data_IF_503537092770
#
_entry.id   IF_503537092770
#
_cell.length_a   1.000
_cell.length_b   1.000
_cell.length_c   1.000
_cell.angle_alpha   90.00
_cell.angle_beta   90.00
_cell.angle_gamma   90.00
#
_symmetry.space_group_name_H-M   'P 1'
#
loop_
_entity.id
_entity.type
_entity.pdbx_description
1 polymer ?
#
# COMPACT_ATOMS: atom_id res chain seq x y z
N UNK A 1 -39.32 -1.29 35.17
CA UNK A 1 -39.51 -0.13 34.71
C UNK A 1 -38.63 0.05 33.39
N UNK A 2 -39.70 0.38 32.10
CA UNK A 2 -39.17 0.45 31.05
C UNK A 2 -38.61 1.78 30.47
N UNK A 3 -37.55 1.31 29.87
CA UNK A 3 -36.92 2.75 29.12
C UNK A 3 -37.00 3.07 27.71
N UNK A 4 -37.31 3.77 27.45
CA UNK A 4 -37.42 4.23 26.13
C UNK A 4 -36.31 4.09 25.26
N UNK A 5 -37.04 3.64 23.76
CA UNK A 5 -36.26 3.35 22.77
C UNK A 5 -35.81 4.92 22.01
N UNK A 6 -34.86 4.68 21.58
CA UNK A 6 -34.60 6.12 20.71
C UNK A 6 -34.53 5.55 18.81
N UNK A 7 -35.04 6.51 18.39
CA UNK A 7 -35.30 6.00 16.66
C UNK A 7 -34.24 6.15 15.82
N UNK A 8 -34.14 5.12 14.77
CA UNK A 8 -33.29 5.36 13.89
C UNK A 8 -33.22 6.36 13.09
N UNK A 9 -32.42 6.89 12.96
CA UNK A 9 -32.35 7.77 11.68
C UNK A 9 -31.40 7.25 10.53
N UNK A 10 -32.59 7.16 9.59
CA UNK A 10 -32.41 6.57 8.08
C UNK A 10 -31.81 7.83 7.14
N UNK A 11 -30.53 7.42 6.95
CA UNK A 11 -29.77 8.74 5.75
C UNK A 11 -30.27 8.18 4.17
N UNK A 12 -31.47 8.45 3.67
CA UNK A 12 -31.41 8.34 2.77
C UNK A 12 -30.36 8.80 1.27
N UNK A 13 -29.76 8.21 0.89
CA UNK A 13 -29.08 8.69 -0.66
C UNK A 13 -29.10 7.61 -1.95
N UNK A 14 -29.99 8.03 -2.47
CA UNK A 14 -30.77 7.39 -3.81
C UNK A 14 -30.34 8.58 -5.01
N UNK A 15 -28.84 8.23 -5.45
CA UNK A 15 -28.94 9.33 -6.58
C UNK A 15 -28.90 8.24 -7.81
N UNK A 16 -29.98 9.01 -8.46
CA UNK A 16 -30.35 9.09 -9.72
C UNK A 16 -29.39 9.56 -11.02
N UNK A 17 -29.25 8.03 -11.98
CA UNK A 17 -28.05 8.07 -12.65
C UNK A 17 -29.24 8.46 -14.18
N UNK A 18 -29.24 10.00 -14.43
CA UNK A 18 -29.45 10.44 -16.00
C UNK A 18 -28.42 9.90 -17.11
N UNK A 19 -29.49 8.68 -17.88
CA UNK A 19 -28.30 8.38 -19.07
C UNK A 19 -29.08 9.00 -19.93
N UNK A 20 -28.13 10.25 -20.72
CA UNK A 20 -28.21 10.82 -21.79
C UNK A 20 -27.49 10.42 -23.10
N UNK A 21 -28.21 9.75 -24.02
CA UNK A 21 -28.14 9.13 -25.35
C UNK A 21 -28.37 10.28 -25.91
N UNK A 22 -27.06 10.93 -26.91
CA UNK A 22 -26.86 12.32 -27.84
C UNK A 22 -26.53 10.92 -29.10
N UNK A 23 -27.72 10.76 -29.64
CA UNK A 23 -27.04 10.28 -31.48
C UNK A 23 -26.92 11.68 -32.26
N UNK A 24 -25.68 11.33 -32.93
CA UNK A 24 -25.74 12.89 -34.03
C UNK A 24 -25.85 11.74 -35.30
N UNK A 25 -26.71 12.44 -36.02
CA UNK A 25 -26.50 12.04 -37.41
C UNK A 25 -25.81 12.81 -38.13
N UNK A 26 -24.37 12.48 -38.95
CA UNK A 26 -23.64 13.31 -39.86
C UNK A 26 -24.20 12.80 -41.24
N UNK A 27 -24.26 13.80 -41.74
CA UNK A 27 -25.08 13.73 -43.06
C UNK A 27 -23.67 14.26 -44.18
N UNK A 28 -23.02 13.29 -45.37
CA UNK A 28 -22.23 13.76 -45.93
C UNK A 28 -22.34 14.36 -46.93
N UNK A 29 -21.84 15.85 -47.24
CA UNK A 29 -22.29 16.12 -48.37
C UNK A 29 -20.89 16.35 -49.01
N UNK A 30 -21.08 15.93 -50.36
CA UNK A 30 -19.61 15.78 -51.15
C UNK A 30 -19.62 17.10 -52.42
N UNK A 31 -18.74 18.15 -52.00
CA UNK A 31 -18.63 19.11 -52.69
C UNK A 31 -17.32 19.16 -53.29
N UNK A 32 -17.58 18.92 -54.64
CA UNK A 32 -15.91 19.01 -55.33
C UNK A 32 -15.95 20.79 -55.09
N UNK A 33 -14.62 21.86 -54.66
CA UNK A 33 -14.58 22.46 -55.21
C UNK A 33 -12.91 22.23 -56.00
N UNK A 34 -12.73 23.74 -57.13
CA UNK A 34 -11.87 23.39 -57.91
C UNK A 34 -10.81 24.65 -57.87
N UNK A 35 -9.82 24.57 -56.89
CA UNK A 35 -9.07 25.39 -57.02
C UNK A 35 -8.34 25.99 -58.07
N UNK A 36 -8.35 27.13 -57.90
CA UNK A 36 -6.96 27.66 -59.08
C UNK A 36 -5.69 27.93 -58.98
N UNK A 37 -4.74 27.71 -58.80
CA UNK A 37 -3.60 27.57 -58.52
C UNK A 37 -3.29 29.18 -58.52
N UNK A 38 -2.65 30.45 -57.64
CA UNK A 38 -2.12 31.36 -58.06
C UNK A 38 -1.30 30.88 -57.08
N UNK A 39 0.15 31.59 -57.65
CA UNK A 39 1.33 31.20 -56.94
C UNK A 39 1.32 32.53 -55.86
N UNK A 40 1.50 31.62 -54.63
CA UNK A 40 1.65 32.12 -53.63
C UNK A 40 3.40 32.41 -53.42
N UNK A 41 3.84 33.77 -53.19
CA UNK A 41 5.29 33.93 -52.49
C UNK A 41 5.70 33.02 -51.29
N UNK A 42 6.80 32.14 -51.76
CA UNK A 42 7.70 31.41 -50.58
C UNK A 42 7.70 32.10 -49.42
N UNK A 43 7.62 31.32 -48.59
CA UNK A 43 7.68 32.33 -47.12
C UNK A 43 9.27 31.95 -46.77
N UNK A 44 10.02 33.00 -46.33
CA UNK A 44 11.26 33.00 -46.03
C UNK A 44 11.29 31.77 -44.67
N UNK A 45 12.55 31.67 -45.03
CA UNK A 45 13.04 29.88 -43.99
C UNK A 45 13.42 30.97 -42.68
N UNK A 46 12.87 30.10 -41.75
CA UNK A 46 12.64 30.44 -40.91
C UNK A 46 13.71 29.12 -39.99
N UNK A 47 15.35 29.58 -39.99
CA UNK A 47 16.33 29.14 -38.76
C UNK A 47 15.53 29.09 -37.57
N UNK A 48 14.73 27.59 -37.22
CA UNK A 48 14.56 26.92 -36.13
C UNK A 48 15.84 27.05 -35.30
N UNK A 49 15.97 27.95 -34.40
CA UNK A 49 16.91 28.05 -33.80
C UNK A 49 16.59 27.31 -32.72
N UNK A 50 17.42 25.45 -32.58
CA UNK A 50 17.30 24.07 -31.56
C UNK A 50 17.17 24.44 -30.13
N UNK A 51 15.82 25.04 -29.84
CA UNK A 51 16.03 24.99 -28.05
C UNK A 51 15.81 24.09 -27.85
N UNK A 52 17.19 23.46 -26.84
CA UNK A 52 17.71 22.26 -26.44
C UNK A 52 16.43 22.43 -24.82
N UNK A 53 15.26 21.89 -25.00
CA UNK A 53 14.68 21.18 -23.95
C UNK A 53 15.17 20.85 -22.98
N UNK A 54 15.32 21.58 -21.80
CA UNK A 54 15.74 21.17 -20.30
C UNK A 54 15.59 19.46 -20.23
N UNK A 55 16.24 19.12 -19.39
CA UNK A 55 16.34 17.54 -19.22
C UNK A 55 15.37 17.36 -18.49
N UNK A 56 14.71 16.28 -18.71
CA UNK A 56 13.85 15.51 -18.22
C UNK A 56 14.13 15.52 -16.72
N UNK A 57 13.23 15.71 -15.46
CA UNK A 57 13.62 15.53 -14.61
C UNK A 57 13.71 14.30 -14.08
N UNK A 58 15.15 13.47 -14.08
CA UNK A 58 15.50 12.76 -13.37
C UNK A 58 14.15 11.43 -12.23
N UNK A 59 13.74 11.15 -12.77
CA UNK A 59 12.60 10.16 -12.06
C UNK A 59 13.53 9.92 -10.69
N UNK A 60 13.23 10.06 -10.05
CA UNK A 60 13.63 9.34 -8.33
C UNK A 60 13.19 7.61 -8.46
N UNK A 61 13.74 6.75 -8.73
CA UNK A 61 14.31 5.03 -8.14
C UNK A 61 14.09 4.95 -7.57
N UNK A 62 13.04 4.36 -6.15
CA UNK A 62 13.23 3.84 -5.11
C UNK A 62 13.90 2.56 -5.06
N UNK A 63 14.50 1.82 -4.09
CA UNK A 63 14.81 0.47 -3.84
C UNK A 63 13.90 -0.47 -4.36
N UNK A 64 13.96 -1.67 -5.28
CA UNK A 64 13.02 -2.75 -5.58
C UNK A 64 13.35 -3.71 -5.19
N UNK A 65 15.03 -4.01 -5.16
CA UNK A 65 15.60 -5.78 -4.74
C UNK A 65 16.88 -5.29 -5.74
N UNK A 66 17.74 -6.63 -5.00
CA UNK A 66 18.78 -7.34 -5.79
C UNK A 66 18.77 -8.12 -6.60
N UNK A 67 19.38 -8.16 -8.54
CA UNK A 67 18.29 -9.37 -8.68
C UNK A 67 19.31 -11.10 -8.35
N UNK A 68 18.59 -11.29 -7.82
CA UNK A 68 19.22 -12.76 -7.44
C UNK A 68 18.13 -14.16 -7.59
N UNK A 69 18.52 -14.79 -8.77
CA UNK A 69 17.63 -16.16 -9.16
C UNK A 69 17.23 -16.94 -8.08
N UNK A 70 17.95 -17.24 -7.52
CA UNK A 70 17.21 -18.12 -6.41
C UNK A 70 16.73 -17.77 -5.34
N UNK A 71 16.73 -16.01 -4.71
CA UNK A 71 14.97 -15.81 -4.24
C UNK A 71 14.08 -16.10 -4.11
N UNK A 72 13.02 -16.67 -3.45
CA UNK A 72 11.37 -16.97 -3.80
C UNK A 72 10.88 -15.70 -4.97
N UNK A 73 11.37 -14.36 -5.43
CA UNK A 73 10.97 -13.44 -5.70
C UNK A 73 11.93 -13.69 -6.90
N UNK A 74 12.69 -13.83 -7.32
CA UNK A 74 14.03 -14.02 -8.03
C UNK A 74 14.51 -12.07 -7.42
N UNK A 75 13.94 -11.43 -6.72
CA UNK A 75 15.13 -10.19 -5.98
C UNK A 75 15.24 -10.73 -4.75
N UNK A 76 16.52 -10.63 -4.49
CA UNK A 76 16.97 -10.61 -2.93
C UNK A 76 16.75 -9.30 -2.12
N UNK A 77 16.59 -8.72 -0.58
CA UNK A 77 16.80 -7.50 -0.79
C UNK A 77 18.14 -6.43 -1.15
N UNK A 78 17.37 -5.34 -1.20
CA UNK A 78 18.06 -4.15 -1.98
C UNK A 78 19.92 -3.80 -1.40
N UNK A 79 20.80 -3.26 -2.09
CA UNK A 79 21.88 -3.01 -1.76
C UNK A 79 21.82 -1.78 -0.27
N UNK A 80 22.73 -1.64 0.33
CA UNK A 80 22.90 -1.50 1.32
C UNK A 80 22.51 0.26 1.44
N UNK A 81 23.13 0.47 -0.29
CA UNK A 81 23.43 2.17 -0.71
C UNK A 81 22.51 2.33 -1.87
N UNK A 82 21.10 1.55 -2.00
CA UNK A 82 20.05 1.20 -2.47
C UNK A 82 19.00 3.05 -2.93
N UNK A 83 19.24 3.26 -1.84
CA UNK A 83 18.57 4.95 -1.51
C UNK A 83 19.71 5.90 -1.41
N UNK A 84 19.40 6.48 -2.05
CA UNK A 84 20.83 7.70 -1.39
C UNK A 84 20.31 8.67 -0.68
N UNK A 85 21.64 8.86 0.04
CA UNK A 85 21.68 9.94 1.15
C UNK A 85 20.51 9.11 2.35
N UNK A 86 20.89 7.61 2.05
CA UNK A 86 20.43 6.81 3.22
C UNK A 86 21.53 5.82 2.81
N UNK A 87 21.50 4.78 4.72
CA UNK A 87 22.08 3.42 4.39
C UNK A 87 20.92 2.34 5.28
N UNK A 88 21.16 1.44 4.58
CA UNK A 88 19.91 0.31 5.28
C UNK A 88 20.90 -0.64 6.46
N UNK A 89 19.73 0.46 7.81
CA UNK A 89 19.65 -0.01 9.01
C UNK A 89 19.74 -1.46 9.50
N UNK A 90 18.57 -2.03 8.81
CA UNK A 90 17.89 -3.36 8.92
C UNK A 90 17.63 -3.78 7.97
N UNK A 91 17.67 -5.54 7.46
CA UNK A 91 17.22 -6.56 6.72
C UNK A 91 16.86 -7.85 7.63
N UNK A 92 15.73 -8.39 6.44
CA UNK A 92 15.71 -9.38 7.21
C UNK A 92 15.13 -10.41 5.73
N UNK A 93 15.50 -11.51 5.54
CA UNK A 93 15.51 -12.54 4.05
C UNK A 93 14.72 -13.53 4.28
N UNK A 94 14.01 -13.84 5.62
CA UNK A 94 13.43 -14.96 6.09
C UNK A 94 14.28 -16.52 5.85
N UNK A 95 15.31 -16.02 5.03
CA UNK A 95 16.19 -17.56 4.76
C UNK A 95 16.07 -18.74 5.61
N UNK A 96 16.09 -18.46 7.00
CA UNK A 96 16.17 -19.66 8.38
C UNK A 96 14.37 -20.35 8.21
N UNK A 97 14.04 -21.12 9.36
CA UNK A 97 13.16 -21.80 9.89
C UNK A 97 12.30 -21.06 10.87
N UNK A 98 13.00 -19.90 11.49
CA UNK A 98 12.35 -18.90 12.62
C UNK A 98 12.45 -17.62 12.70
N UNK A 99 11.59 -17.05 13.04
CA UNK A 99 11.39 -15.32 13.28
C UNK A 99 12.88 -14.87 13.12
N UNK A 100 13.80 -13.84 12.61
CA UNK A 100 15.00 -13.11 13.16
C UNK A 100 14.50 -12.77 14.43
N UNK A 101 15.57 -12.19 15.02
CA UNK A 101 15.68 -11.63 16.56
C UNK A 101 14.92 -10.23 16.05
N UNK A 102 13.72 -9.64 17.23
CA UNK A 102 13.61 -8.62 17.00
C UNK A 102 11.69 -8.46 16.51
N UNK A 103 11.16 -9.39 16.02
CA UNK A 103 9.90 -9.59 15.40
C UNK A 103 9.80 -10.18 16.69
N UNK A 104 8.07 -10.42 16.46
CA UNK A 104 6.94 -10.86 17.73
C UNK A 104 5.91 -11.16 16.77
N UNK A 105 5.19 -12.07 16.85
CA UNK A 105 3.45 -12.27 16.92
C UNK A 105 2.57 -11.84 17.38
N UNK A 106 1.52 -11.47 16.67
CA UNK A 106 0.21 -11.16 17.51
C UNK A 106 -0.33 -12.27 18.03
N UNK A 107 -0.97 -12.28 19.34
CA UNK A 107 -2.23 -13.06 19.35
C UNK A 107 -3.49 -12.18 20.12
N UNK A 108 -4.74 -12.83 19.70
CA UNK A 108 -6.13 -12.33 20.30
C UNK A 108 -6.33 -11.16 19.21
N UNK A 109 -7.66 -10.99 19.46
CA UNK A 109 -8.48 -9.87 19.25
C UNK A 109 -8.11 -9.16 18.16
N UNK A 110 -7.46 -8.62 16.60
CA UNK A 110 -7.16 -6.93 16.27
C UNK A 110 -8.21 -5.91 16.35
N UNK A 111 -7.43 -5.37 16.62
CA UNK A 111 -9.08 -4.17 16.51
C UNK A 111 -9.86 -3.71 15.49
N UNK A 112 -10.96 -3.49 15.28
CA UNK A 112 -11.83 -3.31 14.32
C UNK A 112 -12.28 -4.72 13.57
N UNK A 113 -11.58 -5.81 14.45
CA UNK A 113 -12.51 -6.86 13.51
C UNK A 113 -12.55 -8.20 14.69
N UNK A 114 -13.97 -8.06 14.76
CA UNK A 114 -14.21 -8.78 16.11
C UNK A 114 -14.35 -10.74 15.79
N UNK A 115 -14.53 -10.80 14.46
CA UNK A 115 -14.72 -12.16 14.10
C UNK A 115 -13.18 -12.71 13.34
N UNK A 116 -12.14 -12.07 13.67
CA UNK A 116 -11.07 -12.62 13.88
C UNK A 116 -9.91 -12.68 14.77
N UNK A 117 -9.28 -14.13 15.29
CA UNK A 117 -8.11 -13.69 15.86
C UNK A 117 -6.94 -14.42 15.18
N UNK A 118 -6.09 -13.05 15.87
CA UNK A 118 -4.17 -13.46 15.96
C UNK A 118 -4.03 -14.76 16.60
N UNK A 119 -2.93 -15.33 16.19
CA UNK A 119 -2.34 -16.55 16.38
C UNK A 119 -1.26 -17.01 15.77
N UNK A 120 0.09 -16.77 17.04
CA UNK A 120 1.41 -17.08 16.18
C UNK A 120 1.51 -18.12 15.52
N UNK A 121 0.63 -19.83 15.41
CA UNK A 121 1.01 -20.38 14.41
C UNK A 121 0.46 -20.29 13.09
N UNK A 122 0.23 -19.16 13.19
CA UNK A 122 -0.61 -18.44 11.33
C UNK A 122 0.92 -18.04 10.98
N UNK A 123 2.06 -17.73 11.26
CA UNK A 123 3.12 -16.77 11.56
C UNK A 123 3.93 -18.09 11.08
N UNK A 124 4.50 -18.44 10.01
CA UNK A 124 5.74 -19.27 9.44
C UNK A 124 6.84 -19.21 8.56
N UNK A 125 7.84 -18.96 9.00
CA UNK A 125 8.99 -19.14 8.56
C UNK A 125 9.23 -20.23 7.65
N UNK A 126 9.47 -20.56 6.39
CA UNK A 126 9.87 -21.44 5.56
C UNK A 126 10.11 -21.22 3.91
N UNK A 127 10.94 -22.08 3.25
CA UNK A 127 11.14 -21.61 1.63
C UNK A 127 11.59 -20.38 1.86
N UNK A 128 12.41 -19.83 2.42
CA UNK A 128 13.23 -18.61 2.15
C UNK A 128 12.10 -17.54 2.42
N UNK A 129 11.09 -17.61 3.26
CA UNK A 129 9.68 -16.70 3.08
C UNK A 129 9.26 -16.70 4.61
N UNK A 130 8.37 -15.43 4.89
CA UNK A 130 7.55 -15.16 5.99
C UNK A 130 6.39 -15.72 5.54
N UNK A 131 5.72 -16.72 5.96
CA UNK A 131 4.06 -16.65 5.72
C UNK A 131 3.10 -16.11 6.90
N UNK A 132 2.14 -15.38 6.28
CA UNK A 132 0.91 -15.20 7.25
C UNK A 132 -0.36 -15.55 6.62
N UNK A 133 -0.73 -16.62 7.19
CA UNK A 133 -1.94 -17.36 6.56
C UNK A 133 -3.15 -17.09 7.61
N UNK A 134 -4.62 -16.79 6.65
CA UNK A 134 -5.23 -16.92 7.20
C UNK A 134 -6.60 -17.87 7.33
N UNK A 135 -6.57 -18.61 7.54
CA UNK A 135 -8.27 -19.80 7.33
C UNK A 135 -9.17 -20.26 8.88
N UNK A 136 -9.86 -20.56 8.40
CA UNK A 136 -10.34 -21.25 9.75
C UNK A 136 -9.81 -22.38 10.27
N UNK A 137 -9.39 -21.96 11.64
CA UNK A 137 -8.40 -23.02 12.09
C UNK A 137 -9.34 -23.56 13.64
N UNK A 138 -9.99 -24.68 13.89
CA UNK A 138 -10.69 -25.39 14.18
C UNK A 138 -10.09 -25.47 15.81
N UNK A 139 -8.95 -24.84 16.47
CA UNK A 139 -8.50 -24.90 17.73
C UNK A 139 -8.86 -23.92 18.19
N UNK A 140 -9.50 -22.64 17.29
CA UNK A 140 -10.23 -21.05 17.08
C UNK A 140 -11.48 -21.24 17.47
N UNK A 141 -12.50 -22.17 17.84
CA UNK A 141 -13.96 -22.78 17.55
C UNK A 141 -14.64 -21.10 17.45
N UNK A 142 -14.16 -19.83 18.75
CA UNK A 142 -15.10 -18.46 18.56
C UNK A 142 -15.06 -18.28 17.66
N UNK A 143 -14.05 -18.05 16.32
CA UNK A 143 -13.71 -16.70 15.75
C UNK A 143 -14.31 -17.93 14.15
N UNK A 144 -14.43 -16.79 13.38
CA UNK A 144 -14.61 -17.08 11.60
C UNK A 144 -13.31 -17.70 11.08
N UNK A 145 -12.25 -16.44 11.19
CA UNK A 145 -11.40 -16.51 10.74
C UNK A 145 -9.94 -16.40 11.82
N UNK A 146 -8.78 -17.54 11.56
CA UNK A 146 -7.84 -17.03 12.73
C UNK A 146 -6.32 -16.87 11.38
N UNK A 147 -5.98 -15.87 11.91
CA UNK A 147 -4.90 -14.70 10.63
C UNK A 147 -3.28 -14.96 11.29
N UNK A 148 -2.91 -14.54 10.64
CA UNK A 148 -0.87 -14.73 11.29
C UNK A 148 -1.19 -12.89 11.02
N UNK A 149 -0.37 -12.19 12.06
CA UNK A 149 0.31 -10.74 12.32
C UNK A 149 1.36 -11.15 13.17
N UNK A 150 2.57 -9.75 13.05
CA UNK A 150 3.38 -9.79 13.72
C UNK A 150 3.92 -8.37 13.50
N UNK A 151 5.19 -8.11 14.11
CA UNK A 151 5.38 -6.86 14.39
C UNK A 151 7.42 -6.99 14.30
N UNK A 152 7.67 -5.88 13.80
CA UNK A 152 9.34 -6.04 13.63
C UNK A 152 9.42 -5.32 15.26
N UNK A 153 9.16 -5.62 16.47
CA UNK A 153 8.98 -4.40 17.58
C UNK A 153 10.14 -4.81 18.55
N UNK A 154 11.36 -4.92 17.77
CA UNK A 154 12.46 -4.72 18.54
C UNK A 154 13.45 -3.42 17.58
N UNK A 155 12.62 -2.90 16.94
CA UNK A 155 14.12 -2.03 15.90
C UNK A 155 13.14 -0.77 15.69
N UNK A 156 12.74 0.03 16.75
CA UNK A 156 11.80 1.35 16.27
C UNK A 156 12.77 1.93 15.89
N UNK A 157 11.81 2.67 14.70
CA UNK A 157 12.60 4.02 14.06
C UNK A 157 11.76 4.99 14.14
N UNK A 158 12.21 6.59 14.51
CA UNK A 158 11.45 7.70 13.93
C UNK A 158 11.88 8.20 12.47
N UNK A 159 11.33 8.56 11.89
CA UNK A 159 11.83 8.78 10.42
C UNK A 159 12.51 7.52 9.87
N UNK A 160 12.43 7.45 8.74
CA UNK A 160 12.86 6.39 7.47
C UNK A 160 12.77 5.93 6.37
N UNK A 161 12.64 5.03 5.67
CA UNK A 161 12.21 4.54 4.46
C UNK A 161 12.35 2.95 5.08
N UNK A 162 10.69 2.32 4.15
CA UNK A 162 10.59 0.88 4.95
C UNK A 162 10.47 0.15 3.49
N UNK A 163 10.90 -0.75 3.31
CA UNK A 163 10.25 -1.81 1.99
C UNK A 163 10.05 -3.03 2.46
N UNK A 164 8.93 -3.57 1.60
CA UNK A 164 8.66 -5.32 2.09
C UNK A 164 8.42 -5.87 0.62
N UNK A 165 8.95 -6.59 0.23
CA UNK A 165 8.78 -7.63 -0.89
C UNK A 165 7.69 -8.73 -0.68
N UNK A 166 6.92 -8.30 -0.85
CA UNK A 166 5.64 -9.38 -0.86
C UNK A 166 4.31 -9.33 -1.66
N UNK A 167 3.44 -10.67 -1.59
CA UNK A 167 2.33 -11.13 -2.58
C UNK A 167 1.28 -11.29 -1.93
N UNK A 168 -0.05 -11.54 -2.04
CA UNK A 168 -0.86 -12.80 -1.58
C UNK A 168 -1.40 -13.92 -2.50
N UNK A 169 -1.40 -15.08 -1.95
CA UNK A 169 -1.98 -16.03 -2.49
C UNK A 169 -2.97 -15.86 -3.74
N UNK A 170 -4.18 -15.33 -3.38
CA UNK A 170 -5.42 -15.42 -3.54
C UNK A 170 -5.91 -13.87 -2.87
N UNK A 171 -7.30 -13.47 -3.74
CA UNK A 171 -8.28 -12.65 -2.78
C UNK A 171 -8.76 -13.06 -1.81
N UNK A 172 -9.05 -12.49 -0.63
CA UNK A 172 -9.47 -12.88 0.82
C UNK A 172 -9.59 -11.74 1.62
N UNK A 173 -8.75 -12.14 2.84
CA UNK A 173 -7.92 -11.26 3.83
C UNK A 173 -7.71 -10.11 3.20
N UNK A 174 -7.64 -8.88 4.18
CA UNK A 174 -7.20 -7.99 4.03
C UNK A 174 -5.15 -7.68 4.23
N UNK A 175 -4.73 -7.90 3.09
CA UNK A 175 -3.22 -7.54 3.55
C UNK A 175 -2.45 -6.34 3.69
N UNK A 176 -1.47 -6.06 4.73
CA UNK A 176 -1.66 -5.21 5.15
C UNK A 176 0.25 -4.56 5.62
N UNK A 177 0.21 -3.89 5.16
CA UNK A 177 1.84 -3.29 5.75
C UNK A 177 1.54 -1.74 6.23
N UNK A 178 2.13 -1.59 7.56
CA UNK A 178 1.88 -0.64 8.21
C UNK A 178 3.22 -0.20 9.40
N UNK A 179 3.21 0.48 9.78
CA UNK A 179 4.28 1.43 10.95
C UNK A 179 2.75 1.58 11.99
N UNK A 180 3.12 1.22 13.10
CA UNK A 180 2.62 1.63 14.29
C UNK A 180 3.66 2.21 15.44
N UNK A 181 2.75 3.02 16.00
CA UNK A 181 3.54 3.79 17.34
C UNK A 181 4.01 2.47 18.32
N UNK A 182 4.96 2.60 18.36
CA UNK A 182 6.18 1.68 19.11
C UNK A 182 5.51 1.86 20.80
N UNK A 183 4.92 3.12 21.24
CA UNK A 183 4.27 3.22 22.57
C UNK A 183 3.09 2.83 22.36
N UNK A 184 2.48 1.94 21.65
CA UNK A 184 0.74 1.67 21.57
C UNK A 184 -0.24 2.24 21.65
N UNK A 185 0.26 3.38 21.18
CA UNK A 185 -1.24 4.81 21.14
C UNK A 185 -1.88 5.37 19.87
N UNK A 186 -2.27 4.92 19.39
CA UNK A 186 -3.23 5.06 18.32
C UNK A 186 -4.46 6.19 18.34
N UNK A 187 -4.23 6.86 17.44
CA UNK A 187 -3.58 7.45 16.33
C UNK A 187 -1.83 7.75 16.67
N UNK A 188 -0.47 7.85 15.91
CA UNK A 188 -0.92 7.81 14.47
C UNK A 188 -0.74 6.49 14.10
N UNK A 189 -0.55 6.46 12.59
CA UNK A 189 -0.74 4.88 11.79
C UNK A 189 -0.19 5.52 10.68
N UNK A 190 0.78 4.18 9.81
CA UNK A 190 1.09 5.00 8.37
C UNK A 190 0.79 3.75 7.50
N UNK A 191 -0.65 3.41 7.00
CA UNK A 191 -0.42 2.07 5.96
C UNK A 191 0.29 2.36 4.78
N UNK A 192 1.01 1.42 3.91
CA UNK A 192 1.79 1.72 2.88
C UNK A 192 1.46 0.93 1.97
N UNK A 193 0.43 -0.11 1.90
CA UNK A 193 0.12 -1.23 1.44
C UNK A 193 -0.99 -1.75 2.48
N UNK A 194 -2.39 -1.68 1.80
CA UNK A 194 -3.84 -1.70 2.74
C UNK A 194 -4.40 -2.57 0.86
N UNK A 195 -4.91 -3.67 1.22
CA UNK A 195 -5.84 -4.43 0.28
C UNK A 195 -6.98 -3.97 -0.03
N UNK A 196 -7.55 -3.75 1.25
CA UNK A 196 -9.16 -4.16 1.60
C UNK A 196 -9.73 -5.00 1.05
N UNK A 197 -9.13 -5.76 1.14
CA UNK A 197 -9.77 -7.45 0.60
C UNK A 197 -9.88 -7.81 -0.99
N UNK A 198 -9.36 -7.14 -1.52
CA UNK A 198 -9.15 -6.99 -2.93
C UNK A 198 -7.41 -7.53 -3.52
N UNK A 199 -7.33 -8.03 -4.86
CA UNK A 199 -6.45 -8.94 -5.17
C UNK A 199 -5.99 -7.43 -6.40
N UNK A 200 -6.74 -6.70 -6.88
CA UNK A 200 -6.69 -5.96 -8.28
C UNK A 200 -6.38 -3.93 -7.18
N UNK A 201 -6.33 -3.99 -6.43
CA UNK A 201 -6.28 -2.31 -5.45
C UNK A 201 -5.65 -2.59 -4.34
N UNK A 202 -5.17 -1.86 -3.96
CA UNK A 202 -4.80 -1.22 -2.73
C UNK A 202 -4.65 0.13 -2.50
N UNK A 203 -4.51 0.91 -0.80
CA UNK A 203 -4.45 1.97 -0.48
C UNK A 203 -3.19 2.28 0.52
N UNK A 204 -3.08 3.35 0.28
CA UNK A 204 -2.06 3.93 1.72
C UNK A 204 -2.67 5.39 2.32
N UNK A 205 -3.20 5.10 3.73
CA UNK A 205 -3.45 5.97 4.84
C UNK A 205 -2.54 6.09 5.68
N UNK A 206 -2.73 7.68 5.68
CA UNK A 206 -1.60 8.50 7.28
C UNK A 206 -2.83 8.55 8.18
N UNK A 207 -3.49 7.80 9.63
CA UNK A 207 -3.93 8.33 10.61
C UNK A 207 -3.09 8.69 11.57
N UNK A 208 -4.01 10.23 11.79
CA UNK A 208 -3.64 11.37 12.53
C UNK A 208 -4.91 11.58 13.44
N UNK A 209 -4.49 12.69 14.21
CA UNK A 209 -5.35 13.30 15.53
C UNK A 209 -5.40 12.95 16.57
N UNK A 210 -6.81 11.86 16.80
CA UNK A 210 -7.14 11.11 18.36
C UNK A 210 -7.89 10.24 18.38
N UNK A 211 -8.11 9.12 18.60
CA UNK A 211 -8.77 7.88 18.74
C UNK A 211 -10.31 8.57 19.06
N UNK A 212 -10.57 9.44 19.50
CA UNK A 212 -12.10 10.16 19.13
C UNK A 212 -12.25 10.67 18.20
N UNK A 213 -11.04 11.13 17.46
CA UNK A 213 -11.08 12.18 16.03
C UNK A 213 -10.37 11.77 15.34
N UNK A 214 -10.35 10.62 14.86
CA UNK A 214 -9.47 9.97 13.15
C UNK A 214 -9.57 10.88 12.26
N UNK A 215 -8.88 11.24 12.18
CA UNK A 215 -7.95 12.50 10.60
C UNK A 215 -7.34 11.12 9.71
N UNK A 216 -7.96 11.26 7.89
CA UNK A 216 -7.23 10.23 7.72
C UNK A 216 -6.87 10.84 6.27
N UNK A 217 -5.83 10.87 5.84
CA UNK A 217 -5.05 11.35 3.70
C UNK A 217 -4.70 9.94 3.71
N UNK A 218 -5.81 9.66 2.76
CA UNK A 218 -5.80 8.08 2.05
C UNK A 218 -5.85 8.46 0.76
N UNK A 219 -4.78 7.60 -0.08
CA UNK A 219 -4.62 7.09 -1.28
C UNK A 219 -4.82 6.24 -2.18
N UNK A 220 -5.28 5.88 -2.86
CA UNK A 220 -5.76 4.40 -3.38
C UNK A 220 -4.97 4.33 -5.14
N UNK A 221 -4.16 3.12 -4.95
CA UNK A 221 -3.44 2.64 -6.37
C UNK A 221 -4.80 1.09 -7.10
N UNK A 222 -5.22 1.95 -7.65
CA UNK A 222 -6.35 0.63 -8.44
C UNK A 222 -5.24 0.05 -9.72
N UNK A 223 -6.00 -1.38 -9.84
CA UNK A 223 -4.90 -1.86 -11.70
C UNK A 223 -4.20 -2.17 -11.18
N UNK A 224 -3.36 -2.71 -9.65
CA UNK A 224 -1.98 -3.43 -9.60
C UNK A 224 -2.63 -5.26 -9.02
N UNK A 225 -2.16 -5.78 -9.81
CA UNK A 225 -2.27 -7.22 -9.23
C UNK A 225 -1.86 -7.82 -7.90
N UNK A 226 -2.13 -7.72 -6.84
CA UNK A 226 -1.54 -7.73 -6.24
C UNK A 226 -1.06 -9.85 -5.44
N UNK A 227 -0.97 -10.38 -6.70
CA UNK A 227 -1.14 -11.93 -6.53
C UNK A 227 0.66 -12.26 -6.88
N UNK A 228 0.65 -11.01 -7.31
CA UNK A 228 2.29 -10.88 -8.32
C UNK A 228 3.13 -10.44 -7.23
N UNK A 229 4.57 -10.42 -7.21
CA UNK A 229 5.77 -9.92 -6.19
C UNK A 229 5.73 -8.45 -6.46
N UNK A 230 5.38 -7.60 -5.19
CA UNK A 230 5.73 -6.09 -5.42
C UNK A 230 6.56 -5.71 -4.54
N UNK A 231 7.19 -4.66 -4.71
CA UNK A 231 7.66 -3.86 -3.86
C UNK A 231 7.80 -2.76 -2.95
N UNK A 232 6.62 -2.60 -2.27
CA UNK A 232 6.15 -1.76 -1.61
C UNK A 232 6.78 -1.04 -0.93
N UNK A 233 6.75 0.72 -0.69
CA UNK A 233 7.73 1.61 0.38
C UNK A 233 6.79 2.28 0.61
N UNK A 234 7.33 3.02 2.14
CA UNK A 234 7.42 4.39 2.96
C UNK A 234 8.63 5.24 3.03
N UNK A 235 8.63 6.28 2.51
CA UNK A 235 9.70 6.96 3.01
C UNK A 235 9.00 8.01 3.73
N UNK A 236 9.42 8.29 4.93
CA UNK A 236 9.00 9.09 5.96
C UNK A 236 10.18 9.73 6.74
N UNK A 237 9.79 11.22 6.39
CA UNK A 237 10.48 12.36 6.66
C UNK A 237 10.15 12.98 7.77
N UNK A 238 10.63 14.10 8.60
CA UNK A 238 10.64 15.25 9.62
C UNK A 238 9.33 16.36 8.72
N UNK A 239 9.03 15.76 7.64
CA UNK A 239 8.56 16.96 6.00
C UNK A 239 7.51 16.50 5.24
N UNK A 240 7.37 15.01 5.45
CA UNK A 240 6.73 13.98 4.51
C UNK A 240 6.81 12.87 4.26
N UNK A 241 5.72 11.94 3.89
CA UNK A 241 5.46 10.90 3.77
C UNK A 241 5.08 10.62 2.26
N UNK A 242 5.26 9.76 1.65
CA UNK A 242 5.92 9.41 0.17
C UNK A 242 5.54 7.70 -0.29
N UNK A 243 5.00 6.81 -0.79
CA UNK A 243 4.44 6.11 -0.78
C UNK A 243 5.17 5.58 -2.34
N UNK A 244 5.61 3.88 -2.52
CA UNK A 244 6.35 3.70 -3.38
C UNK A 244 5.88 2.32 -3.68
N UNK A 245 6.01 1.89 -5.06
CA UNK A 245 6.04 0.68 -5.21
C UNK A 245 7.05 0.14 -6.57
N UNK A 246 7.27 -0.73 -6.66
CA UNK A 246 8.56 -1.24 -7.79
C UNK A 246 9.23 -0.24 -7.70
N UNK A 247 10.00 0.66 -7.46
CA UNK A 247 10.87 1.21 -7.50
C UNK A 247 10.11 2.97 -7.86
N UNK A 248 8.82 2.99 -7.62
CA UNK A 248 8.17 4.44 -8.37
C UNK A 248 7.46 4.66 -7.42
N UNK A 249 7.04 6.04 -7.25
CA UNK A 249 6.65 6.94 -6.27
C UNK A 249 5.23 6.70 -6.95
N UNK A 250 4.48 5.82 -6.56
CA UNK A 250 2.40 6.46 -6.37
C UNK A 250 1.78 7.21 -5.51
N UNK A 251 0.69 7.69 -6.34
CA UNK A 251 0.13 8.96 -5.60
C UNK A 251 0.63 10.06 -5.20
N UNK A 252 0.68 11.08 -4.43
CA UNK A 252 1.52 12.76 -4.03
C UNK A 252 2.09 11.98 -2.65
N UNK A 253 3.25 13.01 -2.24
CA UNK A 253 3.96 12.93 -0.69
C UNK A 253 2.68 13.82 -0.05
N UNK A 254 2.84 13.04 1.34
CA UNK A 254 1.78 14.07 2.31
C UNK A 254 2.77 14.77 3.04
N UNK A 255 2.17 15.83 2.67
CA UNK A 255 3.22 17.34 3.70
C UNK A 255 2.48 18.56 4.73
N UNK A 256 1.77 17.40 5.03
CA UNK A 256 0.18 18.07 6.16
C UNK A 256 1.43 18.11 7.67
N UNK A 257 1.73 19.10 7.89
CA UNK A 257 2.47 18.59 9.02
C UNK A 257 2.13 18.00 10.41
N UNK A 258 0.93 18.18 10.43
CA UNK A 258 -0.03 17.40 11.46
C UNK A 258 -0.10 15.85 11.48
N UNK A 259 0.19 15.53 10.15
CA UNK A 259 -0.34 13.99 9.78
C UNK A 259 0.94 13.54 9.80
N UNK A 260 1.83 14.02 10.00
CA UNK A 260 3.79 13.71 9.88
C UNK A 260 3.58 13.18 11.54
N UNK A 261 4.07 12.02 11.86
CA UNK A 261 4.20 11.18 12.62
C UNK A 261 5.78 11.76 13.19
N UNK A 262 6.02 12.20 14.62
CA UNK A 262 7.12 12.20 15.33
C UNK A 262 7.53 11.55 16.44
N UNK A 263 7.52 10.02 16.53
CA UNK A 263 7.65 9.43 17.50
C UNK A 263 8.35 8.35 16.80
N UNK A 264 8.88 7.22 17.69
CA UNK A 264 9.32 6.01 17.06
C UNK A 264 7.77 4.81 16.81
N UNK A 265 8.09 4.19 15.54
CA UNK A 265 7.26 3.56 15.22
C UNK A 265 7.96 2.22 14.60
N UNK A 266 6.99 1.40 14.61
CA UNK A 266 7.63 -0.18 14.49
C UNK A 266 6.73 -0.51 13.41
N UNK A 267 7.22 -1.24 12.37
CA UNK A 267 6.56 -2.02 11.35
C UNK A 267 6.01 -3.44 11.68
N UNK A 268 5.01 -3.47 11.21
CA UNK A 268 3.83 -4.43 11.11
C UNK A 268 3.19 -4.88 9.95
N UNK A 269 3.17 -6.17 10.23
CA UNK A 269 2.18 -6.84 8.77
C UNK A 269 1.28 -8.21 9.12
N UNK A 270 0.37 -7.92 8.97
CA UNK A 270 -0.94 -8.54 9.03
C UNK A 270 -1.87 -8.64 7.81
N UNK A 271 -2.25 -9.92 8.25
CA UNK A 271 -3.52 -10.18 7.35
C UNK A 271 -4.87 -10.47 8.09
N UNK A 272 -5.52 -9.22 7.66
CA UNK A 272 -6.64 -9.37 8.13
C UNK A 272 -8.09 -9.31 7.43
N UNK A 273 -8.74 -10.29 7.87
CA UNK A 273 -9.98 -10.66 6.72
C UNK A 273 -11.42 -9.90 6.81
N UNK A 274 -10.99 -8.80 7.67
CA UNK A 274 -12.32 -7.59 7.20
C UNK A 274 -13.78 -7.97 7.77
N UNK A 275 -14.13 -8.88 8.26
CA UNK A 275 -15.37 -9.63 8.75
C UNK A 275 -15.95 -8.41 9.66
N UNK A 276 -16.92 -7.60 9.07
CA UNK A 276 -17.68 -6.45 9.80
C UNK A 276 -18.84 -7.14 9.66
N UNK A 277 -19.60 -6.61 10.66
CA UNK A 277 -21.17 -6.69 11.64
C UNK A 277 -21.84 -6.51 10.09
N UNK A 278 -22.46 -7.76 9.87
CA UNK A 278 -23.51 -7.84 8.37
C UNK A 278 -22.99 -7.69 7.02
N UNK A 279 -21.38 -8.01 6.93
CA UNK A 279 -20.68 -8.06 5.73
C UNK A 279 -20.45 -9.68 5.07
N UNK A 280 -20.18 -10.15 4.49
CA UNK A 280 -20.20 -11.47 4.33
C UNK A 280 -18.76 -11.98 3.89
N UNK A 281 -18.02 -12.41 4.86
CA UNK A 281 -16.47 -12.54 4.98
C UNK A 281 -15.69 -13.32 3.56
N UNK A 282 -15.02 -12.93 3.08
CA UNK A 282 -14.42 -13.59 2.20
C UNK A 282 -14.43 -15.02 2.41
N UNK A 283 -14.43 -15.96 1.06
CA UNK A 283 -14.80 -17.47 1.92
C UNK A 283 -13.49 -18.45 1.26
N UNK A 284 -12.42 -17.58 1.10
CA UNK A 284 -11.31 -18.22 0.90
C UNK A 284 -9.77 -17.97 1.75
N UNK A 285 -9.24 -18.86 1.92
CA UNK A 285 -8.17 -19.24 2.95
C UNK A 285 -6.87 -18.22 1.72
N UNK A 286 -6.31 -17.57 2.62
CA UNK A 286 -5.26 -16.79 2.03
C UNK A 286 -4.21 -16.48 2.88
N UNK A 287 -2.78 -16.68 2.12
CA UNK A 287 -1.62 -16.45 2.46
C UNK A 287 -0.73 -15.11 1.56
N UNK A 288 -0.58 -14.51 2.53
CA UNK A 288 0.57 -13.03 2.47
C UNK A 288 1.57 -13.71 2.46
N UNK A 289 2.55 -13.55 1.13
CA UNK A 289 3.95 -14.39 1.21
C UNK A 289 4.98 -12.58 1.51
N UNK A 290 6.05 -13.16 2.60
CA UNK A 290 6.99 -11.69 2.50
C UNK A 290 8.41 -12.66 2.04
N UNK A 291 9.02 -11.89 1.36
CA UNK A 291 10.05 -12.36 0.60
C UNK A 291 11.70 -11.46 1.66
N UNK A 292 11.52 -10.75 1.81
CA UNK A 292 12.24 -10.18 2.30
C UNK A 292 11.77 -8.41 3.23
N UNK A 293 12.23 -7.66 3.87
CA UNK A 293 12.14 -6.25 4.45
C UNK A 293 12.93 -5.81 4.47
N UNK A 294 13.55 -4.62 4.05
CA UNK A 294 14.81 -3.81 4.29
C UNK A 294 13.90 -2.33 4.98
N UNK A 295 14.57 -1.47 5.81
CA UNK A 295 15.01 -0.76 6.53
C UNK A 295 16.22 0.59 6.07
N UNK A 296 15.97 1.62 6.25
CA UNK A 296 16.91 2.47 5.68
C UNK A 296 16.61 3.82 6.40
N UNK A 297 18.22 4.42 7.21
CA UNK A 297 17.58 5.69 7.77
C UNK A 297 18.57 6.76 6.94
N UNK A 298 18.25 8.11 7.06
CA UNK A 298 18.68 9.22 6.78
C UNK A 298 20.12 8.43 7.10
N UNK A 299 21.27 9.18 5.76
CA UNK A 299 22.81 9.81 6.52
C UNK A 299 22.57 10.93 7.53
N UNK A 300 23.61 11.12 8.75
CA UNK A 300 23.78 12.46 9.57
C UNK A 300 24.31 12.84 8.78
N UNK A 301 24.23 14.61 8.68
CA UNK A 301 24.78 15.22 8.11
C UNK A 301 25.98 15.73 8.72
#
# INVERSE_FOLDING_TARGET
MHAPRRPKQRSGWEARVAIITLLVFGLALSGVVLFALVGLPTPPLITSSATTLPPSPKTVVYPVGNPQPNEPSHLGPPLASALPGYHREYVADFTGTSLPPGWSTFTGVPGGDPYTTFASSHVVVRAGMLHLNTYHDPRYPGYKWTSGGLCQCGHPLTFGAFFVRSRISNAGPNEVELLWPAVNQWPPEIDFNESGERWSATSGTVHHGSASNDLRIQQNLPGIDLRRWHTWGVIWTPHSITYTVDGLQWGYSITTPDAIPKLAMILDLEQRPGCEAGVACPPQNQTMLVDWVAEYVHNAA
#
